data_IF_763907104774
#
_entry.id   IF_763907104774
#
_cell.length_a   1.000
_cell.length_b   1.000
_cell.length_c   1.000
_cell.angle_alpha   90.00
_cell.angle_beta   90.00
_cell.angle_gamma   90.00
#
_symmetry.space_group_name_H-M   'P 1'
#
loop_
_entity.id
_entity.type
_entity.pdbx_description
1 polymer ?
#
# COMPACT_ATOMS: atom_id res chain seq x y z
N UNK A 1 12.18 6.00 8.09
CA UNK A 1 10.95 6.48 6.42
C UNK A 1 10.01 5.40 6.84
N UNK A 2 8.92 5.88 7.35
CA UNK A 2 7.79 5.61 7.39
C UNK A 2 7.26 4.63 6.51
N UNK A 3 7.11 4.00 6.62
CA UNK A 3 6.51 2.31 5.92
C UNK A 3 5.34 1.68 6.07
N UNK A 4 4.53 1.12 5.44
CA UNK A 4 3.27 0.38 5.80
C UNK A 4 3.70 -1.00 6.25
N UNK A 5 3.49 -1.41 7.36
CA UNK A 5 3.64 -2.75 7.97
C UNK A 5 3.09 -3.86 7.59
N UNK A 6 1.91 -3.56 6.42
CA UNK A 6 0.79 -4.57 6.53
C UNK A 6 1.06 -4.32 4.34
N UNK A 7 1.69 -4.74 3.54
CA UNK A 7 1.67 -4.58 2.35
C UNK A 7 1.19 -6.06 1.27
N UNK A 8 0.32 -6.64 0.55
CA UNK A 8 -0.15 -7.15 -0.05
C UNK A 8 0.58 -6.80 -1.80
N UNK A 9 1.37 -7.39 -2.17
CA UNK A 9 1.19 -7.57 -3.76
C UNK A 9 1.01 -8.67 -4.22
N UNK A 10 -0.03 -8.81 -5.44
CA UNK A 10 -0.39 -9.94 -6.01
C UNK A 10 -0.61 -9.52 -7.31
N UNK A 11 -0.19 -10.91 -8.13
CA UNK A 11 0.08 -10.87 -9.13
C UNK A 11 -0.95 -11.87 -9.91
N UNK A 12 -2.49 -12.48 -9.40
CA UNK A 12 -2.93 -12.78 -9.81
C UNK A 12 -3.39 -14.22 -9.35
N UNK A 13 -2.13 -15.01 -9.28
CA UNK A 13 -2.50 -16.35 -8.61
C UNK A 13 -1.21 -16.05 -7.38
N UNK A 14 -0.54 -15.33 -7.21
CA UNK A 14 0.50 -15.51 -5.88
C UNK A 14 0.34 -13.93 -5.21
N UNK A 15 -0.24 -14.62 -3.82
CA UNK A 15 -0.18 -12.92 -2.98
C UNK A 15 1.27 -13.16 -2.06
N UNK A 16 2.03 -11.88 -1.75
CA UNK A 16 2.76 -12.01 -1.82
C UNK A 16 3.03 -11.00 -0.73
N UNK A 17 2.58 -11.37 0.60
CA UNK A 17 2.20 -10.90 1.91
C UNK A 17 4.05 -10.29 2.20
N UNK A 18 3.76 -9.08 2.65
CA UNK A 18 4.97 -7.92 2.66
C UNK A 18 5.88 -8.16 2.27
N UNK A 19 6.32 -8.45 0.78
CA UNK A 19 7.06 -8.42 -0.44
C UNK A 19 7.99 -7.91 0.02
N UNK A 20 9.58 -8.80 0.19
CA UNK A 20 10.88 -8.55 0.27
C UNK A 20 11.28 -7.66 -0.96
N UNK A 21 10.98 -6.50 -0.96
CA UNK A 21 10.98 -5.45 -2.27
C UNK A 21 12.37 -5.11 -2.90
N UNK A 22 13.29 -6.00 -2.38
CA UNK A 22 14.59 -5.83 -2.17
C UNK A 22 14.48 -7.35 -3.61
N UNK A 23 13.87 -8.45 -3.77
CA UNK A 23 13.95 -9.05 -4.34
C UNK A 23 13.34 -8.91 -5.82
N UNK A 24 12.25 -8.11 -5.95
CA UNK A 24 11.32 -7.71 -7.09
C UNK A 24 11.37 -6.10 -7.55
N UNK A 25 12.36 -6.02 -8.10
CA UNK A 25 12.38 -4.84 -8.67
C UNK A 25 11.14 -4.05 -9.25
N UNK A 26 10.29 -4.66 -10.33
CA UNK A 26 8.91 -3.73 -10.47
C UNK A 26 8.31 -3.92 -9.73
N UNK A 27 8.02 -4.69 -8.49
CA UNK A 27 6.81 -4.74 -7.39
C UNK A 27 7.31 -3.55 -6.55
N UNK A 28 8.90 -3.56 -6.38
CA UNK A 28 9.41 -2.09 -5.58
C UNK A 28 9.37 -0.54 -6.57
N UNK A 29 9.19 -0.79 -7.37
CA UNK A 29 9.13 0.82 -7.84
C UNK A 29 7.29 1.02 -8.03
N UNK A 30 6.83 0.15 -8.06
CA UNK A 30 4.94 0.25 -7.92
C UNK A 30 4.81 0.63 -6.32
N UNK A 31 5.66 -0.32 -5.42
CA UNK A 31 4.99 -0.15 -4.23
C UNK A 31 5.57 1.30 -3.59
N UNK A 32 6.67 2.01 -4.17
CA UNK A 32 7.27 3.48 -3.74
C UNK A 32 6.39 4.39 -4.41
N UNK A 33 5.76 4.29 -5.58
CA UNK A 33 4.78 5.19 -6.25
C UNK A 33 3.76 5.35 -5.21
N UNK A 34 2.75 4.28 -4.79
CA UNK A 34 1.69 4.21 -4.03
C UNK A 34 2.18 4.85 -2.92
N UNK A 35 3.06 4.89 -2.19
CA UNK A 35 3.72 5.11 -0.85
C UNK A 35 4.14 6.45 -1.04
N UNK A 36 3.93 7.23 -2.25
CA UNK A 36 4.96 8.63 -2.80
C UNK A 36 3.27 9.18 -2.82
N UNK A 37 2.49 8.50 -3.50
CA UNK A 37 1.09 9.53 -3.73
C UNK A 37 0.33 9.53 -2.31
N UNK A 38 0.47 8.20 -1.25
CA UNK A 38 -0.29 8.69 -0.16
C UNK A 38 0.52 9.10 0.74
N UNK A 39 1.72 9.97 0.68
CA UNK A 39 2.86 10.49 1.29
C UNK A 39 2.13 12.27 0.98
N UNK A 40 2.16 12.13 -0.60
CA UNK A 40 1.50 13.27 -1.23
C UNK A 40 -0.02 13.84 -0.33
N UNK A 41 -0.45 13.22 -0.82
CA UNK A 41 -1.88 13.42 -0.09
C UNK A 41 -2.10 13.52 1.94
N UNK A 42 -1.42 13.42 2.25
CA UNK A 42 -1.08 13.50 3.50
C UNK A 42 0.01 12.50 4.76
N UNK A 43 0.38 13.18 4.85
CA UNK A 43 1.57 13.06 5.75
C UNK A 43 1.69 12.14 6.82
N UNK A 44 -0.01 11.92 7.58
CA UNK A 44 -0.26 11.36 8.41
C UNK A 44 -0.55 9.96 7.94
N UNK A 45 -1.33 9.49 6.71
CA UNK A 45 -1.84 8.43 6.32
C UNK A 45 -1.52 7.64 6.42
N UNK A 46 0.18 7.19 6.01
CA UNK A 46 0.77 5.78 6.40
C UNK A 46 0.49 5.51 8.26
N UNK A 47 0.72 6.73 8.77
CA UNK A 47 0.77 6.43 10.30
C UNK A 47 -0.84 5.27 10.95
N UNK A 48 -2.23 6.26 10.02
CA UNK A 48 -3.18 6.04 10.47
C UNK A 48 -2.89 4.68 9.52
N UNK A 49 -2.82 4.05 8.87
CA UNK A 49 -2.61 2.67 7.95
C UNK A 49 -2.40 1.90 9.03
N UNK A 50 -0.96 1.95 9.47
CA UNK A 50 -0.39 0.89 10.47
C UNK A 50 -0.91 1.06 11.69
N UNK A 51 -1.39 2.17 12.29
CA UNK A 51 -2.39 2.63 13.40
C UNK A 51 -3.84 1.34 13.39
N UNK A 52 -4.49 1.79 11.79
CA UNK A 52 -5.37 0.36 11.92
C UNK A 52 -5.45 -0.79 11.98
N UNK A 53 -4.26 -1.24 11.34
CA UNK A 53 -3.60 -2.65 11.15
C UNK A 53 -4.51 -3.01 8.92
N UNK A 54 -4.44 -1.70 8.67
CA UNK A 54 -4.99 -1.45 7.21
C UNK A 54 -4.13 -2.19 6.25
N UNK A 55 -4.29 -2.92 5.40
CA UNK A 55 -3.66 -3.83 4.35
C UNK A 55 -3.94 -2.85 3.02
N UNK A 56 -2.78 -2.85 2.94
CA UNK A 56 -2.64 -2.36 0.84
C UNK A 56 -2.52 -3.64 0.34
N UNK A 57 -3.01 -3.58 -0.94
CA UNK A 57 -3.29 -4.61 -1.94
C UNK A 57 -2.73 -3.86 -2.79
N UNK A 58 -2.09 -4.34 -3.78
CA UNK A 58 -1.20 -4.08 -5.11
C UNK A 58 -1.32 -4.93 -5.77
N UNK A 59 -1.47 -5.04 -7.50
CA UNK A 59 -1.86 -5.79 -8.59
C UNK A 59 -0.52 -5.17 -9.02
N UNK A 60 0.84 -6.33 -9.13
CA UNK A 60 1.82 -6.09 -9.49
C UNK A 60 2.16 -5.69 -11.55
N UNK A 61 0.72 -5.68 -12.13
CA UNK A 61 1.53 -5.75 -13.23
C UNK A 61 -0.01 -4.30 -14.04
N UNK A 62 -1.01 -4.25 -13.64
CA UNK A 62 -2.03 -2.79 -13.66
C UNK A 62 -1.33 -2.03 -12.81
N UNK A 63 -0.37 -2.43 -11.32
CA UNK A 63 -0.44 -1.12 -10.37
C UNK A 63 -1.76 -0.67 -9.82
N UNK A 64 -2.68 -1.44 -10.12
CA UNK A 64 -4.00 -1.07 -9.44
C UNK A 64 -3.72 -1.17 -8.03
N UNK A 65 -4.05 -0.23 -6.90
CA UNK A 65 -4.23 -0.60 -5.48
C UNK A 65 -5.13 -0.33 -5.11
N UNK A 66 -5.79 -0.97 -3.44
CA UNK A 66 -7.24 -0.96 -2.87
C UNK A 66 -6.55 -1.05 -1.00
N UNK A 67 -7.69 -0.73 -0.42
CA UNK A 67 -6.84 -0.87 1.18
C UNK A 67 -8.33 -1.93 1.71
N UNK A 68 -7.83 -2.48 2.39
CA UNK A 68 -8.60 -3.15 3.34
C UNK A 68 -8.53 -2.87 4.86
N UNK A 69 -9.67 -3.29 5.61
CA UNK A 69 -9.09 -3.40 6.76
C UNK A 69 -9.50 -1.83 7.68
N UNK A 70 -9.69 -1.23 6.51
CA UNK A 70 -9.87 0.52 6.91
C UNK A 70 -10.88 1.31 7.31
N UNK A 71 -10.47 2.36 7.83
CA UNK A 71 -11.89 3.09 8.84
C UNK A 71 -12.63 3.68 7.75
N UNK A 72 -13.83 4.11 7.09
CA UNK A 72 -13.83 4.85 6.12
C UNK A 72 -13.29 6.32 6.45
N UNK A 73 -13.24 6.71 7.63
CA UNK A 73 -12.55 8.30 7.34
C UNK A 73 -10.99 7.94 6.97
N UNK A 74 -10.46 6.87 7.29
CA UNK A 74 -8.77 6.75 6.23
C UNK A 74 -9.13 6.58 4.53
N UNK A 75 -10.54 5.60 4.57
CA UNK A 75 -10.46 5.62 3.13
C UNK A 75 -11.24 7.17 2.30
N UNK A 76 -11.87 7.69 3.08
CA UNK A 76 -12.16 8.91 2.65
C UNK A 76 -10.96 10.04 2.46
N UNK A 77 -9.90 10.00 3.01
CA UNK A 77 -8.99 10.74 3.43
C UNK A 77 -7.83 10.29 2.05
N UNK A 78 -8.44 9.25 1.92
CA UNK A 78 -7.28 8.56 0.35
C UNK A 78 -7.48 8.81 -0.89
N UNK A 79 -8.83 8.35 -1.08
CA UNK A 79 -9.51 8.66 -2.43
C UNK A 79 -11.04 9.32 -1.81
N UNK A 80 -11.37 10.12 -1.25
CA UNK A 80 -11.80 11.53 -1.45
C UNK A 80 -10.92 12.71 -1.61
#
# INVERSE_FOLDING_TARGET
MDTINNIVVFDGSLELHNPDLKKYDRSKAIVERVLRFLKNRDKKIIRLINKENAILYINRYSGTWKIQNASTKLINRIFG
#
